data_IF_597402664206
#
_entry.id   IF_597402664206
#
_cell.length_a   1.000
_cell.length_b   1.000
_cell.length_c   1.000
_cell.angle_alpha   90.00
_cell.angle_beta   90.00
_cell.angle_gamma   90.00
#
_symmetry.space_group_name_H-M   'P 1'
#
loop_
_entity.id
_entity.type
_entity.pdbx_description
1 polymer ?
#
# COMPACT_ATOMS: atom_id res chain seq x y z
N UNK A 1 1.88 -0.47 20.68
CA UNK A 1 0.91 -1.14 21.54
C UNK A 1 -0.13 -1.33 20.46
N UNK A 2 -1.00 -2.17 20.48
CA UNK A 2 -2.13 -2.44 19.83
C UNK A 2 -3.38 -1.14 19.37
N UNK A 3 -3.70 -0.47 18.25
CA UNK A 3 -4.01 0.76 18.25
C UNK A 3 -5.44 0.60 18.90
N UNK A 4 -6.15 1.68 19.45
CA UNK A 4 -7.84 1.13 19.86
C UNK A 4 -8.38 1.50 18.41
N UNK A 5 -10.05 1.08 18.46
CA UNK A 5 -10.63 1.00 17.82
C UNK A 5 -10.44 1.81 16.57
N UNK A 6 -10.75 3.03 17.21
CA UNK A 6 -11.13 4.84 16.27
C UNK A 6 -9.56 4.41 15.46
N UNK A 7 -8.86 4.34 15.74
CA UNK A 7 -7.35 4.67 15.02
C UNK A 7 -6.91 3.60 14.01
N UNK A 8 -7.72 2.53 14.34
CA UNK A 8 -7.34 1.12 13.59
C UNK A 8 -8.66 1.36 12.63
N UNK A 9 -9.86 1.41 12.38
CA UNK A 9 -10.88 2.03 11.93
C UNK A 9 -10.33 3.47 10.92
N UNK A 10 -9.67 4.41 10.95
CA UNK A 10 -9.54 5.35 10.08
C UNK A 10 -7.45 4.86 9.86
N UNK A 11 -6.66 3.54 9.97
CA UNK A 11 -5.97 3.32 9.17
C UNK A 11 -6.51 2.43 8.16
N UNK A 12 -7.26 1.89 8.52
CA UNK A 12 -8.09 0.62 7.44
C UNK A 12 -8.30 1.13 6.10
N UNK A 13 -9.35 2.68 6.31
CA UNK A 13 -10.01 2.94 5.93
C UNK A 13 -9.03 3.84 4.79
N UNK A 14 -7.74 4.44 5.42
CA UNK A 14 -6.48 4.78 4.34
C UNK A 14 -6.21 3.88 3.74
N UNK A 15 -6.03 2.48 3.69
CA UNK A 15 -5.48 1.45 2.96
C UNK A 15 -6.59 1.13 2.20
N UNK A 16 -7.39 1.31 2.61
CA UNK A 16 -8.86 0.57 1.34
C UNK A 16 -8.82 1.22 0.10
N UNK A 17 -8.31 2.88 0.69
CA UNK A 17 -8.75 3.87 -0.35
C UNK A 17 -7.59 3.88 -1.46
N UNK A 18 -6.47 4.03 -0.57
CA UNK A 18 -4.89 3.90 -1.20
C UNK A 18 -5.30 2.43 -1.83
N UNK A 19 -5.71 1.19 -2.13
CA UNK A 19 -5.79 0.20 -2.63
C UNK A 19 -6.29 0.38 -3.80
N UNK A 20 -7.88 1.00 -3.58
CA UNK A 20 -9.03 1.20 -4.43
C UNK A 20 -8.21 2.68 -5.79
N UNK A 21 -7.31 3.12 -4.87
CA UNK A 21 -6.90 4.30 -5.99
C UNK A 21 -5.81 3.50 -6.94
N UNK A 22 -5.01 2.86 -6.45
CA UNK A 22 -4.27 2.16 -6.78
C UNK A 22 -4.42 0.63 -8.03
N UNK A 23 -5.44 0.38 -7.77
CA UNK A 23 -6.62 -0.84 -8.72
C UNK A 23 -7.11 -0.07 -9.80
N UNK A 24 -7.45 1.46 -9.78
CA UNK A 24 -8.41 2.07 -10.53
C UNK A 24 -7.26 3.01 -11.56
N UNK A 25 -7.08 3.05 -12.88
CA UNK A 25 -6.20 3.29 -13.96
C UNK A 25 -7.18 4.58 -13.79
N UNK A 26 -6.31 5.76 -14.18
CA UNK A 26 -6.85 7.27 -13.81
C UNK A 26 -7.35 7.60 -12.88
N UNK A 27 -7.54 7.42 -11.45
CA UNK A 27 -8.12 7.51 -10.47
C UNK A 27 -7.11 8.91 -10.06
N UNK A 28 -7.40 9.77 -8.83
CA UNK A 28 -6.49 10.56 -8.43
C UNK A 28 -6.06 10.38 -7.56
N UNK A 29 -4.59 9.81 -7.35
CA UNK A 29 -3.62 9.63 -6.47
C UNK A 29 -3.18 10.45 -5.64
N UNK A 30 -3.27 11.71 -5.76
CA UNK A 30 -2.79 12.58 -5.02
C UNK A 30 -3.88 12.96 -3.91
N UNK A 31 -4.86 12.35 -3.99
CA UNK A 31 -5.83 12.57 -3.11
C UNK A 31 -5.47 11.87 -1.63
N UNK A 32 -4.45 11.07 -2.50
CA UNK A 32 -4.11 9.84 -1.56
C UNK A 32 -2.70 10.29 -1.04
N UNK A 33 -1.53 10.66 -1.90
CA UNK A 33 -0.21 10.75 -2.00
C UNK A 33 0.42 11.54 -1.27
N UNK A 34 -0.83 12.74 -1.32
CA UNK A 34 -0.56 14.10 -1.02
C UNK A 34 -0.05 15.23 0.01
N UNK A 35 0.04 14.10 1.06
CA UNK A 35 0.66 14.85 2.16
C UNK A 35 1.79 15.38 2.18
N UNK A 36 2.88 16.27 2.54
CA UNK A 36 3.62 17.39 2.06
C UNK A 36 5.22 16.50 2.75
N UNK A 37 5.41 16.01 3.61
CA UNK A 37 6.20 14.65 4.54
C UNK A 37 6.50 13.52 4.26
N UNK A 38 5.02 13.12 3.02
CA UNK A 38 5.08 12.04 2.04
C UNK A 38 6.67 10.97 2.31
N UNK A 39 7.37 10.07 2.85
CA UNK A 39 8.27 9.19 2.36
C UNK A 39 7.65 7.14 2.57
N UNK A 40 7.91 7.12 1.03
CA UNK A 40 7.78 6.06 0.38
C UNK A 40 9.03 5.16 0.23
N UNK A 41 8.88 4.33 1.01
CA UNK A 41 10.02 2.69 0.71
C UNK A 41 9.72 1.80 -0.06
N UNK A 42 9.72 1.33 -1.01
CA UNK A 42 9.62 0.37 -2.33
C UNK A 42 10.70 -0.57 -2.28
N UNK A 43 10.79 -1.87 -2.31
CA UNK A 43 11.37 -3.04 -1.83
C UNK A 43 11.41 -3.73 -3.37
N UNK A 44 10.64 -3.27 -4.13
CA UNK A 44 10.98 -3.66 -5.64
C UNK A 44 12.35 -3.70 -6.63
N UNK A 45 12.96 -1.85 -6.34
CA UNK A 45 13.81 -1.79 -6.90
C UNK A 45 14.48 -1.22 -5.37
N UNK A 46 14.55 -1.04 -4.46
CA UNK A 46 14.93 -0.28 -3.30
C UNK A 46 14.99 1.19 -3.62
N UNK A 47 13.65 1.52 -4.08
CA UNK A 47 13.37 2.80 -3.94
C UNK A 47 13.05 3.14 -2.41
N UNK A 48 13.50 4.73 -2.57
CA UNK A 48 13.52 5.40 -1.64
C UNK A 48 12.86 6.62 -2.17
N UNK A 49 11.30 7.37 -1.79
CA UNK A 49 10.57 8.38 -2.77
C UNK A 49 10.64 9.63 -1.26
N UNK A 50 11.15 10.81 -1.76
CA UNK A 50 10.52 11.61 -0.78
C UNK A 50 9.37 12.92 -1.70
N UNK A 51 8.63 12.88 -0.58
CA UNK A 51 7.21 13.87 -1.07
C UNK A 51 6.55 13.83 -2.13
N UNK A 52 5.54 14.59 -2.01
CA UNK A 52 4.43 14.03 -2.74
C UNK A 52 4.71 13.85 -4.07
N UNK A 53 5.20 14.50 -4.81
CA UNK A 53 5.47 14.90 -6.51
C UNK A 53 6.06 13.65 -6.98
N UNK A 54 7.29 12.93 -5.95
CA UNK A 54 7.97 11.74 -6.40
C UNK A 54 6.91 10.40 -6.38
N UNK A 55 6.23 10.44 -5.36
CA UNK A 55 4.99 9.37 -4.55
C UNK A 55 4.08 9.50 -5.87
N UNK A 56 3.82 10.81 -6.34
CA UNK A 56 1.93 10.43 -7.00
C UNK A 56 2.70 9.67 -8.75
N UNK A 57 3.81 10.47 -8.86
CA UNK A 57 4.20 9.93 -10.51
C UNK A 57 4.39 8.13 -10.42
N UNK A 58 5.07 7.67 -9.59
CA UNK A 58 5.37 5.88 -9.41
C UNK A 58 3.80 5.55 -9.12
N UNK A 59 2.76 6.52 -8.27
CA UNK A 59 1.79 5.77 -7.79
C UNK A 59 0.65 5.86 -9.21
N UNK A 60 1.26 6.80 -9.91
CA UNK A 60 0.12 6.84 -11.13
C UNK A 60 0.74 5.69 -12.07
N UNK A 61 1.94 5.20 -12.24
CA UNK A 61 2.46 4.26 -12.77
C UNK A 61 1.96 3.11 -12.71
N UNK A 62 1.31 2.79 -11.58
CA UNK A 62 1.43 1.58 -10.75
C UNK A 62 -0.25 1.51 -11.03
N UNK A 63 -0.78 2.69 -10.75
CA UNK A 63 -2.30 2.46 -11.21
C UNK A 63 -2.44 2.25 -12.94
N UNK A 64 -1.74 2.75 -13.73
CA UNK A 64 -1.84 2.73 -15.07
C UNK A 64 -2.04 1.22 -15.38
N UNK A 65 -1.50 -0.14 -14.26
CA UNK A 65 -1.16 -0.92 -14.84
C UNK A 65 -2.24 -2.13 -14.67
N UNK A 66 -3.51 -1.58 -14.49
CA UNK A 66 -4.71 -2.39 -14.07
C UNK A 66 -4.40 -3.51 -13.17
N UNK A 67 -3.44 -3.75 -12.34
CA UNK A 67 -3.46 -4.33 -11.22
C UNK A 67 -3.95 -4.16 -10.03
N UNK A 68 -4.87 -5.19 -9.26
CA UNK A 68 -5.56 -4.76 -7.87
C UNK A 68 -5.49 -5.39 -7.10
N UNK A 69 -5.12 -4.52 -6.40
CA UNK A 69 -4.36 -4.61 -4.47
C UNK A 69 -5.83 -4.76 -3.63
N UNK A 70 -5.58 -5.92 -2.79
CA UNK A 70 -6.63 -6.76 -2.16
C UNK A 70 -5.81 -6.94 -1.10
N UNK A 71 -6.45 -6.40 0.13
CA UNK A 71 -5.87 -6.25 1.59
C UNK A 71 -6.78 -7.47 2.48
N UNK A 72 -5.87 -8.74 2.94
CA UNK A 72 -6.83 -9.54 3.32
C UNK A 72 -6.05 -9.85 4.49
N UNK A 73 -5.61 -8.98 5.52
CA UNK A 73 -5.33 -9.12 7.11
C UNK A 73 -4.22 -7.54 7.45
N UNK A 74 -4.79 -7.19 7.86
CA UNK A 74 -4.67 -5.33 8.79
C UNK A 74 -4.56 -5.83 10.00
N UNK A 75 -3.31 -5.73 10.88
CA UNK A 75 -3.02 -5.63 12.36
C UNK A 75 -2.41 -3.93 12.34
N UNK A 76 -2.65 -3.30 13.33
CA UNK A 76 -2.32 -1.70 13.29
C UNK A 76 -2.50 -1.60 14.66
N UNK A 77 -1.26 -0.53 15.13
CA UNK A 77 -0.22 -0.53 16.23
C UNK A 77 -0.12 1.14 16.38
N UNK A 78 0.10 1.31 17.48
CA UNK A 78 -0.03 2.86 17.64
C UNK A 78 1.12 3.12 18.62
N UNK A 79 1.70 4.14 19.03
CA UNK A 79 2.65 4.70 19.98
C UNK A 79 2.86 6.20 20.14
N UNK A 80 2.06 6.88 20.65
CA UNK A 80 1.82 8.59 20.64
C UNK A 80 1.17 8.72 19.72
N UNK A 81 1.36 10.03 18.78
CA UNK A 81 1.24 10.42 17.92
C UNK A 81 1.52 9.48 16.18
N UNK A 82 1.74 8.46 16.29
CA UNK A 82 2.68 7.05 15.11
C UNK A 82 1.88 6.67 15.48
N UNK A 83 1.04 6.02 14.12
CA UNK A 83 0.47 4.80 13.78
C UNK A 83 1.33 4.04 13.00
N UNK A 84 1.23 2.68 12.94
CA UNK A 84 1.57 1.84 11.60
C UNK A 84 0.52 0.42 11.39
N UNK A 85 0.22 0.30 10.60
CA UNK A 85 -0.09 -1.15 9.77
C UNK A 85 0.92 -2.33 9.65
N UNK A 86 0.71 -3.10 9.37
CA UNK A 86 1.04 -4.54 8.85
C UNK A 86 -0.31 -4.66 7.65
N UNK A 87 -0.12 -4.58 6.61
CA UNK A 87 -1.17 -5.30 5.61
C UNK A 87 -0.48 -6.42 4.96
N UNK A 88 -1.13 -7.44 4.98
CA UNK A 88 -1.21 -8.69 4.15
C UNK A 88 -2.45 -8.72 3.21
N UNK A 89 -1.84 -8.91 1.90
CA UNK A 89 -2.70 -9.12 0.73
C UNK A 89 -1.73 -9.62 -0.44
N UNK A 90 -2.84 -9.58 -1.16
CA UNK A 90 -2.44 -9.76 -2.97
C UNK A 90 -2.48 -8.90 -3.36
N UNK A 91 -1.69 -8.68 -4.49
CA UNK A 91 -1.47 -8.04 -5.89
C UNK A 91 -1.68 -9.19 -6.97
N UNK A 92 -3.03 -8.65 -7.58
CA UNK A 92 -3.62 -9.37 -8.86
C UNK A 92 -3.08 -8.88 -9.93
N UNK A 93 -2.70 -9.72 -10.59
CA UNK A 93 -2.04 -9.33 -11.97
C UNK A 93 -2.47 -9.95 -13.27
N UNK A 94 -3.57 -8.97 -14.25
CA UNK A 94 -4.04 -8.86 -15.40
C UNK A 94 -2.82 -9.90 -15.94
N UNK A 95 -3.24 -10.87 -16.84
CA UNK A 95 -2.14 -12.05 -17.56
C UNK A 95 -3.53 -12.45 -18.86
N UNK A 96 -2.70 -12.72 -19.85
CA UNK A 96 -3.71 -13.24 -21.27
C UNK A 96 -4.50 -14.47 -21.09
N UNK A 97 -4.03 -15.20 -19.83
CA UNK A 97 -5.17 -16.30 -19.52
C UNK A 97 -5.95 -16.33 -18.48
N UNK A 98 -5.90 -14.93 -17.92
CA UNK A 98 -6.92 -14.91 -16.59
C UNK A 98 -6.16 -13.90 -15.68
N UNK A 99 -5.92 -14.12 -14.58
CA UNK A 99 -5.35 -13.12 -13.23
C UNK A 99 -4.66 -14.22 -12.68
N UNK A 100 -3.36 -13.49 -12.31
CA UNK A 100 -2.55 -14.35 -11.48
C UNK A 100 -2.19 -13.61 -9.63
N UNK A 101 -2.81 -13.98 -8.92
CA UNK A 101 -2.36 -13.50 -7.57
C UNK A 101 -1.27 -13.56 -6.62
N UNK A 102 -0.28 -12.41 -6.96
CA UNK A 102 1.37 -12.41 -6.47
C UNK A 102 0.98 -11.96 -4.97
N UNK A 103 1.82 -12.72 -4.29
CA UNK A 103 1.69 -12.46 -2.26
C UNK A 103 3.06 -10.73 -2.64
N UNK A 104 2.60 -9.82 -1.87
CA UNK A 104 3.08 -9.33 -1.38
C UNK A 104 4.13 -9.65 -0.25
N UNK A 105 5.57 -9.47 -0.73
CA UNK A 105 6.62 -10.03 0.18
C UNK A 105 7.40 -8.91 1.06
N UNK A 106 8.65 -9.36 1.75
CA UNK A 106 9.02 -8.71 3.07
C UNK A 106 10.23 -7.75 2.52
N UNK A 107 10.11 -8.37 1.14
CA UNK A 107 11.34 -7.85 0.45
C UNK A 107 10.57 -6.89 -1.10
N UNK A 108 9.85 -6.62 -1.28
CA UNK A 108 8.95 -5.94 -2.33
C UNK A 108 9.03 -6.57 -3.16
N UNK A 109 9.76 -8.02 -3.39
CA UNK A 109 10.09 -8.65 -4.68
C UNK A 109 8.35 -9.33 -4.90
N UNK A 110 7.70 -9.01 -5.77
CA UNK A 110 6.56 -9.70 -6.63
C UNK A 110 6.84 -11.43 -6.84
N UNK A 111 7.17 -12.07 -5.95
CA UNK A 111 7.03 -13.74 -5.97
C UNK A 111 6.12 -14.69 -6.00
N UNK A 112 5.61 -15.77 -6.85
CA UNK A 112 4.54 -16.74 -7.29
C UNK A 112 4.73 -17.76 -6.07
N UNK A 113 4.45 -17.63 -4.81
CA UNK A 113 4.30 -18.50 -4.02
C UNK A 113 3.64 -18.25 -2.04
N UNK A 114 2.94 -18.29 -1.99
CA UNK A 114 2.56 -18.29 -0.70
C UNK A 114 3.62 -18.52 0.59
N UNK A 115 3.97 -16.86 1.12
CA UNK A 115 4.42 -16.65 2.38
C UNK A 115 4.12 -15.07 3.01
N UNK A 116 3.86 -14.98 4.01
CA UNK A 116 3.34 -13.78 4.87
C UNK A 116 4.42 -12.53 4.25
N UNK A 117 3.90 -11.46 4.39
CA UNK A 117 4.65 -9.89 4.40
C UNK A 117 4.04 -8.92 4.40
N UNK A 118 4.22 -7.89 5.63
CA UNK A 118 3.63 -6.51 6.10
C UNK A 118 4.28 -5.30 5.07
N UNK A 119 3.26 -4.36 4.55
CA UNK A 119 3.58 -2.92 4.09
C UNK A 119 3.21 -1.98 5.57
N UNK A 120 4.44 -1.27 6.03
CA UNK A 120 4.49 -0.13 6.80
C UNK A 120 4.10 1.24 5.92
N UNK A 121 2.46 1.29 6.26
CA UNK A 121 1.99 2.92 6.13
C UNK A 121 2.61 3.89 7.04
N UNK A 122 3.39 4.75 7.50
CA UNK A 122 4.12 5.27 8.37
C UNK A 122 3.60 7.17 8.29
N UNK A 123 2.28 7.15 9.30
CA UNK A 123 1.67 8.58 9.17
C UNK A 123 1.83 9.01 10.74
N UNK A 124 1.69 10.25 10.97
CA UNK A 124 1.11 11.02 11.85
C UNK A 124 -0.58 11.26 12.14
N UNK A 125 -0.68 10.59 13.17
CA UNK A 125 -2.37 11.01 13.66
C UNK A 125 -2.51 12.24 14.15
#
# INVERSE_FOLDING_TARGET
MKADAQTTAAIRELIDRTYAVLSTPGADVASVFGAADITVAGSGQGELMHGPEEVALVAQHIASTAMQWVPEGVTVWCRGDVAWAQVLGVVRVPRPDGTEDVALLDDGRLRSHRRRMGVALLGRV
#
